data_IF_177929829989
#
_entry.id   IF_177929829989
#
_cell.length_a   1.000
_cell.length_b   1.000
_cell.length_c   1.000
_cell.angle_alpha   90.00
_cell.angle_beta   90.00
_cell.angle_gamma   90.00
#
_symmetry.space_group_name_H-M   'P 1'
#
loop_
_entity.id
_entity.type
_entity.pdbx_description
1 polymer ?
#
# COMPACT_ATOMS: atom_id res chain seq x y z
N UNK A 1 17.57 1.57 -2.70
CA UNK A 1 18.05 0.97 -1.41
C UNK A 1 17.40 0.62 -0.63
N UNK A 2 16.88 1.70 0.26
CA UNK A 2 15.98 1.41 1.71
C UNK A 2 14.20 2.19 0.70
N UNK A 3 14.24 2.46 -0.23
CA UNK A 3 13.34 3.23 -1.07
C UNK A 3 11.63 2.30 -0.59
N UNK A 4 11.97 1.00 -0.76
CA UNK A 4 10.72 0.32 -0.41
C UNK A 4 10.41 0.37 1.08
N UNK A 5 11.31 0.60 2.11
CA UNK A 5 10.89 0.34 3.08
C UNK A 5 10.82 1.77 3.51
N UNK A 6 11.06 2.76 2.91
CA UNK A 6 10.81 4.11 3.28
C UNK A 6 9.67 4.14 3.09
N UNK A 7 9.13 3.81 1.67
CA UNK A 7 7.86 4.00 0.92
C UNK A 7 6.62 3.75 1.99
N UNK A 8 6.55 2.60 2.54
CA UNK A 8 5.66 1.30 3.66
C UNK A 8 5.72 2.14 5.01
N UNK A 9 6.73 3.25 5.30
CA UNK A 9 6.69 3.55 6.59
C UNK A 9 5.76 4.73 7.35
N UNK A 10 4.67 4.54 6.13
CA UNK A 10 3.51 5.54 6.58
C UNK A 10 2.34 4.99 6.68
N UNK A 11 1.79 5.19 7.51
CA UNK A 11 0.13 4.18 7.05
C UNK A 11 -0.64 4.76 6.22
N UNK A 12 -0.77 5.94 5.65
CA UNK A 12 -1.86 6.37 3.89
C UNK A 12 -1.10 5.80 2.94
N UNK A 13 0.44 5.43 3.19
CA UNK A 13 0.92 4.81 1.66
C UNK A 13 0.97 3.29 2.00
N UNK A 14 0.85 2.98 2.93
CA UNK A 14 0.72 1.35 2.84
C UNK A 14 -1.45 1.05 2.79
N UNK A 15 -1.88 2.29 3.52
CA UNK A 15 -3.56 2.33 2.33
C UNK A 15 -3.81 2.16 1.26
N UNK A 16 -2.52 3.43 -0.03
CA UNK A 16 -2.99 3.23 -1.19
C UNK A 16 -2.22 1.73 -1.82
N UNK A 17 -1.20 1.10 -1.58
CA UNK A 17 -0.88 0.51 -1.60
C UNK A 17 -2.33 -1.12 -1.50
N UNK A 18 -2.34 -1.14 -0.45
CA UNK A 18 -3.28 -1.89 -0.42
C UNK A 18 -4.74 -1.67 -1.22
N UNK A 19 -5.23 -0.96 -1.35
CA UNK A 19 -6.14 0.00 -2.05
C UNK A 19 -5.92 -0.36 -3.44
N UNK A 20 -4.69 -0.11 -4.14
CA UNK A 20 -4.06 -0.53 -5.47
C UNK A 20 -4.50 -2.03 -5.45
N UNK A 21 -3.75 -3.19 -4.63
CA UNK A 21 -3.66 -4.09 -4.75
C UNK A 21 -4.73 -4.71 -5.25
N UNK A 22 -5.75 -3.99 -4.49
CA UNK A 22 -7.44 -4.71 -4.61
C UNK A 22 -8.11 -4.48 -5.98
N UNK A 23 -7.90 -3.03 -6.34
CA UNK A 23 -8.16 -2.66 -7.68
C UNK A 23 -7.24 -1.55 -7.72
N UNK A 24 -6.57 -2.33 -9.23
CA UNK A 24 -5.42 -1.19 -9.80
C UNK A 24 -6.09 -0.40 -10.89
N UNK A 25 -5.16 0.45 -11.11
CA UNK A 25 -5.39 2.01 -11.88
C UNK A 25 -6.47 2.90 -11.66
N UNK A 26 -5.99 3.21 -10.48
CA UNK A 26 -7.35 4.50 -10.42
C UNK A 26 -6.67 5.42 -10.05
N UNK A 27 -7.65 6.96 -10.12
CA UNK A 27 -7.45 7.89 -10.58
C UNK A 27 -7.20 8.42 -8.50
N UNK A 28 -6.24 9.71 -8.78
CA UNK A 28 -5.78 10.14 -7.65
C UNK A 28 -7.55 10.85 -6.50
N UNK A 29 -8.56 10.73 -7.73
CA UNK A 29 -9.89 11.21 -7.06
C UNK A 29 -10.22 10.13 -6.68
N UNK A 30 -10.10 8.77 -6.71
CA UNK A 30 -10.77 7.56 -6.97
C UNK A 30 -9.89 7.48 -5.57
N UNK A 31 -8.94 7.29 -5.61
CA UNK A 31 -8.08 6.70 -4.58
C UNK A 31 -8.53 7.53 -3.01
N UNK A 32 -8.18 9.16 -2.88
CA UNK A 32 -8.96 9.66 -1.79
C UNK A 32 -10.09 9.32 -1.42
N UNK A 33 -11.13 8.82 -2.52
CA UNK A 33 -12.53 8.48 -2.06
C UNK A 33 -11.97 7.53 -0.91
N UNK A 34 -11.74 6.42 -1.90
CA UNK A 34 -11.16 5.39 -1.28
C UNK A 34 -10.91 5.31 0.33
N UNK A 35 -9.72 6.34 0.40
CA UNK A 35 -8.59 6.07 1.41
C UNK A 35 -9.96 6.52 2.90
N UNK A 36 -10.66 7.44 2.27
CA UNK A 36 -11.84 8.19 3.31
C UNK A 36 -12.88 7.13 4.01
N UNK A 37 -13.45 6.46 2.61
CA UNK A 37 -14.36 5.75 2.70
C UNK A 37 -13.89 3.63 3.55
N UNK A 38 -13.06 3.67 2.73
CA UNK A 38 -12.43 2.20 3.45
C UNK A 38 -11.63 2.12 4.60
N UNK A 39 -10.41 3.49 4.57
CA UNK A 39 -9.71 3.21 5.38
C UNK A 39 -9.78 4.15 6.74
N UNK A 40 -10.74 4.87 6.69
CA UNK A 40 -10.69 5.69 7.54
C UNK A 40 -10.19 7.18 7.52
N UNK A 41 -9.26 7.74 6.00
CA UNK A 41 -8.07 8.20 6.20
C UNK A 41 -8.55 9.68 5.89
N UNK A 42 -9.29 10.78 6.25
CA UNK A 42 -9.44 11.88 5.58
C UNK A 42 -8.70 12.47 5.04
N UNK A 43 -8.09 12.17 4.01
CA UNK A 43 -7.19 12.90 3.34
C UNK A 43 -7.38 13.98 2.53
N UNK A 44 -6.83 15.38 2.35
CA UNK A 44 -7.01 15.80 1.33
C UNK A 44 -6.42 15.34 -0.57
N UNK A 45 -7.19 15.45 -1.62
CA UNK A 45 -6.43 14.94 -2.67
C UNK A 45 -4.64 15.78 -2.87
N UNK A 46 -4.55 16.90 -2.26
CA UNK A 46 -3.03 17.11 -2.60
C UNK A 46 -2.38 16.82 -1.25
N UNK A 47 -2.21 15.81 0.06
CA UNK A 47 -2.05 15.05 0.51
C UNK A 47 -1.86 13.75 0.22
N UNK A 48 -2.98 13.24 -0.60
CA UNK A 48 -3.02 12.01 -0.90
C UNK A 48 -1.61 12.14 -2.14
N UNK A 49 -1.84 13.23 -2.57
CA UNK A 49 -0.94 13.16 -4.11
C UNK A 49 0.96 13.25 -4.08
N UNK A 50 0.90 13.52 -2.66
CA UNK A 50 2.14 13.67 -2.05
C UNK A 50 2.77 12.64 -1.94
N UNK A 51 1.69 11.58 -0.65
CA UNK A 51 2.09 10.13 -1.08
C UNK A 51 2.20 9.02 -2.39
N UNK A 52 1.76 9.68 -2.85
CA UNK A 52 1.72 9.09 -4.38
C UNK A 52 3.50 9.48 -4.64
N UNK A 53 3.97 10.81 -4.63
CA UNK A 53 5.09 10.82 -5.22
C UNK A 53 5.89 10.30 -4.50
N UNK A 54 6.21 9.59 -3.23
CA UNK A 54 6.82 8.72 -2.43
C UNK A 54 6.49 7.95 -3.39
N UNK A 55 5.70 7.11 -3.44
CA UNK A 55 5.27 5.66 -3.69
C UNK A 55 5.95 5.86 -5.70
N UNK A 56 5.95 6.64 -5.93
CA UNK A 56 6.66 6.34 -7.39
C UNK A 56 7.60 7.07 -7.42
N UNK A 57 8.51 7.68 -6.74
CA UNK A 57 10.05 7.72 -6.38
C UNK A 57 10.64 6.23 -6.18
N UNK A 58 10.06 5.47 -5.21
CA UNK A 58 10.16 4.03 -4.77
C UNK A 58 9.65 3.08 -5.98
N UNK A 59 9.38 3.36 -7.10
CA UNK A 59 8.90 2.42 -7.70
C UNK A 59 8.21 1.44 -7.77
N UNK A 60 7.31 1.93 -6.68
CA UNK A 60 6.04 1.19 -6.39
C UNK A 60 4.51 1.64 -7.26
N UNK A 61 5.05 2.94 -7.89
CA UNK A 61 3.58 3.33 -8.64
C UNK A 61 4.53 3.50 -10.12
N UNK A 62 3.50 3.51 -11.24
CA UNK A 62 3.75 4.17 -12.33
C UNK A 62 2.00 5.11 -12.92
N UNK A 63 2.18 5.55 -13.34
CA UNK A 63 1.43 6.52 -14.09
C UNK A 63 0.97 6.29 -15.72
N UNK A 64 -0.21 6.25 -16.00
CA UNK A 64 -0.68 6.40 -17.49
C UNK A 64 -1.75 7.25 -17.62
N UNK A 65 -2.03 8.10 -19.04
CA UNK A 65 -3.22 8.85 -19.42
C UNK A 65 -4.21 7.96 -19.93
N UNK A 66 -5.51 7.99 -19.68
CA UNK A 66 -6.32 7.79 -19.85
C UNK A 66 -7.41 8.91 -20.45
N UNK A 67 -7.52 9.44 -21.59
CA UNK A 67 -8.20 10.52 -22.14
C UNK A 67 -7.47 11.37 -21.08
N UNK A 68 -8.76 12.25 -20.67
CA UNK A 68 -7.88 13.18 -19.94
C UNK A 68 -7.58 13.01 -18.63
N UNK A 69 -7.75 11.57 -17.92
CA UNK A 69 -7.70 11.34 -16.30
C UNK A 69 -6.02 10.69 -16.50
N UNK A 70 -5.63 10.83 -15.49
CA UNK A 70 -4.69 10.03 -14.93
C UNK A 70 -4.34 9.09 -14.40
N UNK A 71 -4.22 7.80 -14.34
CA UNK A 71 -4.60 6.69 -13.44
C UNK A 71 -2.76 5.80 -12.54
N UNK A 72 -3.31 5.49 -12.10
CA UNK A 72 -1.94 5.09 -11.10
C UNK A 72 -2.34 3.46 -10.82
N UNK A 73 -0.82 3.01 -11.38
CA UNK A 73 -1.02 1.26 -11.29
C UNK A 73 0.06 0.66 -10.40
N UNK A 74 0.01 0.00 -9.51
CA UNK A 74 0.79 -0.41 -8.92
C UNK A 74 1.84 -1.33 -9.27
N UNK A 75 3.44 -1.82 -8.66
CA UNK A 75 4.10 -2.21 -8.96
C UNK A 75 4.55 -3.07 -8.02
N UNK A 76 4.44 -4.60 -7.37
CA UNK A 76 4.87 -4.42 -6.15
C UNK A 76 6.16 -5.35 -5.62
N UNK A 77 7.07 -5.08 -7.55
CA UNK A 77 8.54 -5.60 -7.84
C UNK A 77 9.58 -4.54 -6.44
N UNK A 78 9.18 -3.82 -6.65
CA UNK A 78 9.74 -2.22 -5.81
C UNK A 78 10.17 -2.71 -4.15
N UNK A 79 8.85 -4.17 -3.89
CA UNK A 79 8.99 -4.14 -2.43
C UNK A 79 9.96 -5.50 -2.13
N UNK A 80 10.20 -6.19 -3.12
CA UNK A 80 11.35 -7.13 -2.75
C UNK A 80 11.93 -7.60 -1.98
N UNK A 81 12.86 -6.54 -1.79
CA UNK A 81 13.54 -6.73 -0.70
C UNK A 81 13.15 -6.22 0.42
N UNK A 82 11.66 -5.81 0.57
CA UNK A 82 10.51 -5.90 2.28
C UNK A 82 10.55 -7.29 2.41
N UNK A 83 10.23 -8.12 1.14
CA UNK A 83 9.68 -8.99 1.59
C UNK A 83 10.58 -10.08 2.04
N UNK A 84 11.90 -10.15 0.94
CA UNK A 84 12.99 -11.00 1.22
C UNK A 84 13.96 -10.78 3.18
N UNK A 85 13.73 -9.49 3.59
CA UNK A 85 14.10 -8.88 4.62
C UNK A 85 12.83 -9.57 5.63
N UNK A 86 12.03 -10.08 5.72
CA UNK A 86 10.27 -10.31 6.19
C UNK A 86 10.90 -11.64 6.28
N UNK A 87 10.98 -12.62 5.16
CA UNK A 87 11.39 -14.17 5.26
C UNK A 87 12.73 -14.32 6.01
N UNK A 88 13.18 -13.52 6.30
CA UNK A 88 14.69 -13.98 6.84
C UNK A 88 14.10 -13.84 8.68
N UNK A 89 13.42 -13.43 9.01
CA UNK A 89 12.86 -13.07 10.45
C UNK A 89 12.08 -14.11 11.12
N UNK A 90 12.26 -15.12 11.94
CA UNK A 90 11.59 -16.23 12.54
C UNK A 90 10.23 -15.35 13.10
N UNK A 91 9.11 -16.12 12.24
CA UNK A 91 8.20 -16.16 12.34
C UNK A 91 6.97 -15.59 11.70
N UNK A 92 8.21 -14.92 10.39
CA UNK A 92 7.28 -14.52 9.32
C UNK A 92 6.55 -15.47 8.70
N UNK A 93 6.89 -16.31 8.42
CA UNK A 93 5.83 -17.61 7.73
C UNK A 93 4.39 -17.96 8.25
N UNK A 94 3.62 -17.79 7.51
CA UNK A 94 2.20 -18.59 7.96
C UNK A 94 2.03 -19.69 9.21
N UNK A 95 1.15 -19.86 9.99
CA UNK A 95 1.58 -21.10 10.54
C UNK A 95 -0.25 -20.86 11.33
N UNK A 96 -0.54 -22.08 11.84
CA UNK A 96 -1.73 -22.35 12.01
C UNK A 96 -2.30 -21.74 13.84
N UNK A 97 -3.04 -21.08 13.52
CA UNK A 97 -3.66 -19.99 14.48
C UNK A 97 -3.00 -20.99 16.18
N UNK A 98 -2.62 -20.01 17.15
CA UNK A 98 -2.65 -20.60 18.65
C UNK A 98 -3.56 -21.02 19.25
N UNK A 99 -3.68 -22.37 19.62
CA UNK A 99 -5.24 -22.59 20.38
C UNK A 99 -5.44 -21.82 21.36
N UNK A 100 -4.66 -21.12 21.81
CA UNK A 100 -5.17 -19.90 23.06
C UNK A 100 -5.81 -18.94 22.71
N UNK A 101 -5.55 -18.96 21.24
CA UNK A 101 -6.33 -17.34 20.92
C UNK A 101 -7.51 -17.95 20.17
N UNK A 102 -7.31 -18.82 19.79
CA UNK A 102 -9.34 -19.81 19.88
C UNK A 102 -9.98 -19.81 20.98
N UNK A 103 -9.42 -19.87 22.27
CA UNK A 103 -9.91 -19.79 23.51
C UNK A 103 -10.78 -18.73 24.11
N UNK A 104 -9.81 -17.28 23.50
CA UNK A 104 -10.04 -16.06 24.43
C UNK A 104 -11.43 -15.77 23.28
N UNK A 105 -11.91 -16.51 22.79
CA UNK A 105 -13.00 -15.89 22.50
C UNK A 105 -14.39 -16.15 23.60
N UNK A 106 -14.33 -17.21 24.20
CA UNK A 106 -15.02 -17.63 24.96
C UNK A 106 -15.00 -16.79 26.72
#
# INVERSE_FOLDING_TARGET
MDDGFTAIAHPARRAVIGELAERNDQTLFELTIRLLERYDLPLTRQAVAKHIVVLREAGLLTVSTRGRTTVHHLHTDALAPVRDWLARLPGTEPHPPDPRSDTTQE
#
